data_IF_892188063900
#
_entry.id   IF_892188063900
#
_cell.length_a   1.000
_cell.length_b   1.000
_cell.length_c   1.000
_cell.angle_alpha   90.00
_cell.angle_beta   90.00
_cell.angle_gamma   90.00
#
_symmetry.space_group_name_H-M   'P 1'
#
loop_
_entity.id
_entity.type
_entity.pdbx_description
1 polymer ?
#
# COMPACT_ATOMS: atom_id res chain seq x y z
N UNK A 1 -1.17 0.85 33.05
CA UNK A 1 -0.59 0.24 31.74
C UNK A 1 -0.24 0.78 30.64
N UNK A 2 -0.48 1.74 29.64
CA UNK A 2 -0.56 2.45 28.79
C UNK A 2 -0.37 1.47 27.45
N UNK A 3 -1.43 1.04 26.92
CA UNK A 3 -1.59 0.30 25.59
C UNK A 3 -0.48 0.72 24.32
N UNK A 4 0.57 0.59 24.42
CA UNK A 4 1.34 0.56 23.17
C UNK A 4 0.16 0.16 21.85
N UNK A 5 -0.14 1.12 21.06
CA UNK A 5 -0.56 1.23 20.18
C UNK A 5 0.77 0.26 19.41
N UNK A 6 0.78 -0.87 19.08
CA UNK A 6 1.99 -1.28 18.12
C UNK A 6 1.47 -0.16 16.68
N UNK A 7 2.54 1.26 16.47
CA UNK A 7 2.37 1.88 15.49
C UNK A 7 3.01 0.86 14.74
N UNK A 8 1.75 0.74 13.44
CA UNK A 8 2.44 -0.07 12.30
C UNK A 8 3.63 0.65 11.51
N UNK A 9 4.47 -0.20 10.90
CA UNK A 9 5.55 0.22 9.75
C UNK A 9 4.87 1.60 9.13
N UNK A 10 3.95 1.41 8.81
CA UNK A 10 3.83 2.60 7.14
C UNK A 10 2.91 2.99 8.48
N UNK A 11 1.97 4.56 8.03
CA UNK A 11 1.35 5.60 8.81
C UNK A 11 -0.34 4.88 8.07
N UNK A 12 -1.31 5.13 8.40
CA UNK A 12 -2.73 4.72 8.17
C UNK A 12 -2.86 5.32 6.94
N UNK A 13 -3.40 4.20 5.64
CA UNK A 13 -3.57 4.18 4.77
C UNK A 13 -4.69 5.35 4.13
N UNK A 14 -4.48 6.22 4.23
CA UNK A 14 -5.72 7.05 3.63
C UNK A 14 -6.39 7.50 2.44
N UNK A 15 -5.56 6.69 1.16
CA UNK A 15 -6.68 6.52 -0.02
C UNK A 15 -6.70 5.03 -0.05
N UNK A 16 -6.95 4.18 1.19
CA UNK A 16 -7.92 3.06 1.24
C UNK A 16 -8.99 3.55 1.75
N UNK A 17 -9.10 3.76 2.63
CA UNK A 17 -9.62 4.39 3.51
C UNK A 17 -10.75 5.66 2.83
N UNK A 18 -10.38 5.95 1.52
CA UNK A 18 -11.08 6.92 1.05
C UNK A 18 -11.49 6.07 -0.03
N UNK A 19 -11.25 5.00 -0.48
CA UNK A 19 -11.92 4.05 -1.76
C UNK A 19 -13.04 3.57 -1.01
N UNK A 20 -13.28 3.26 1.03
CA UNK A 20 -14.00 2.70 1.38
C UNK A 20 -15.03 3.23 1.64
N UNK A 21 -14.88 4.71 2.12
CA UNK A 21 -15.73 5.78 2.57
C UNK A 21 -16.46 5.78 1.01
N UNK A 22 -15.93 6.05 -0.14
CA UNK A 22 -16.76 6.09 -1.11
C UNK A 22 -17.42 4.74 -1.53
N UNK A 23 -17.29 3.92 -1.23
CA UNK A 23 -18.36 2.43 -1.47
C UNK A 23 -19.17 2.46 -0.86
N UNK A 24 -19.20 3.14 0.34
CA UNK A 24 -20.38 3.18 1.33
C UNK A 24 -21.28 4.46 1.38
N UNK A 25 -20.46 5.63 0.53
CA UNK A 25 -21.52 6.47 0.40
C UNK A 25 -22.76 6.93 -0.30
N UNK A 26 -23.41 7.77 -0.03
CA UNK A 26 -24.61 7.91 -0.49
C UNK A 26 -25.28 9.18 -1.00
N UNK A 27 -25.59 9.72 -2.19
CA UNK A 27 -25.74 8.44 -3.13
C UNK A 27 -24.66 7.72 -3.70
N UNK A 28 -25.02 6.88 -4.35
CA UNK A 28 -23.90 5.85 -4.63
C UNK A 28 -22.76 6.12 -5.51
N UNK A 29 -21.04 6.14 -5.31
CA UNK A 29 -20.19 6.95 -6.34
C UNK A 29 -20.53 5.89 -7.48
N UNK A 30 -19.95 7.13 -8.54
CA UNK A 30 -19.82 7.13 -9.59
C UNK A 30 -18.72 5.51 -9.83
N UNK A 31 -18.92 4.69 -10.96
CA UNK A 31 -18.10 3.66 -11.43
C UNK A 31 -16.39 4.41 -11.76
N UNK A 32 -16.45 5.82 -12.40
CA UNK A 32 -15.48 6.38 -12.90
C UNK A 32 -14.63 6.80 -11.54
N UNK A 33 -15.46 7.35 -10.23
CA UNK A 33 -14.76 8.07 -9.16
C UNK A 33 -14.39 6.65 -8.13
N UNK A 34 -14.94 5.36 -8.20
CA UNK A 34 -14.38 4.08 -7.74
C UNK A 34 -12.99 3.89 -8.23
N UNK A 35 -13.04 3.88 -9.64
CA UNK A 35 -11.55 3.00 -10.48
C UNK A 35 -10.79 4.77 -9.67
N UNK A 36 -11.19 5.49 -10.15
CA UNK A 36 -10.12 6.98 -9.54
C UNK A 36 -9.54 6.60 -8.38
N UNK A 37 -10.04 6.36 -7.61
CA UNK A 37 -9.99 5.87 -6.11
C UNK A 37 -9.22 5.01 -5.60
N UNK A 38 -9.60 4.09 -6.53
CA UNK A 38 -8.79 2.52 -6.66
C UNK A 38 -7.28 2.74 -6.66
N UNK A 39 -7.29 3.11 -8.24
CA UNK A 39 -5.61 3.71 -8.84
C UNK A 39 -4.84 4.60 -7.91
N UNK A 40 -5.53 5.39 -6.95
CA UNK A 40 -4.69 6.24 -6.32
C UNK A 40 -4.71 5.86 -5.32
N UNK A 41 -5.07 4.53 -4.22
CA UNK A 41 -4.76 3.47 -3.45
C UNK A 41 -3.46 2.11 -4.32
N UNK A 42 -3.47 2.21 -5.41
CA UNK A 42 -2.63 1.49 -5.57
C UNK A 42 -1.45 1.99 -6.21
N UNK A 43 -1.62 3.64 -6.09
CA UNK A 43 -0.26 4.38 -6.38
C UNK A 43 0.57 4.71 -5.44
N UNK A 44 -0.51 4.97 -3.55
CA UNK A 44 0.21 4.51 -2.38
C UNK A 44 0.74 3.45 -2.17
N UNK A 45 0.19 2.26 -2.77
CA UNK A 45 1.19 0.85 -2.22
C UNK A 45 2.39 0.62 -3.12
N UNK A 46 2.24 1.32 -4.17
CA UNK A 46 3.56 1.20 -5.18
C UNK A 46 5.10 2.19 -4.75
N UNK A 47 4.05 2.85 -4.15
CA UNK A 47 5.05 4.02 -3.06
C UNK A 47 5.70 2.78 -2.07
N UNK A 48 4.79 2.46 -1.22
CA UNK A 48 5.47 1.62 -0.09
C UNK A 48 6.30 0.64 -0.41
N UNK A 49 5.82 -0.62 -1.64
CA UNK A 49 6.36 -1.34 -2.14
C UNK A 49 8.13 -0.68 -2.70
N UNK A 50 7.94 0.11 -2.95
CA UNK A 50 9.43 0.74 -3.21
C UNK A 50 10.21 1.25 -1.89
N UNK A 51 9.65 1.77 -0.83
CA UNK A 51 10.23 2.12 0.27
C UNK A 51 10.98 0.61 1.12
N UNK A 52 9.83 -0.14 1.13
CA UNK A 52 10.24 -1.87 1.65
C UNK A 52 11.50 -2.35 0.58
N UNK A 53 11.68 -2.43 -0.04
CA UNK A 53 12.67 -2.76 -1.47
C UNK A 53 14.13 -2.00 -1.20
N UNK A 54 13.62 -0.69 -1.20
CA UNK A 54 14.69 -0.07 -0.64
C UNK A 54 15.47 -0.17 0.82
N UNK A 55 14.35 -0.20 1.76
CA UNK A 55 15.33 0.17 3.46
C UNK A 55 15.21 -1.59 3.50
N UNK A 56 15.10 -2.96 3.14
CA UNK A 56 15.28 -4.18 3.26
C UNK A 56 16.76 -4.49 3.34
N UNK A 57 17.42 -4.30 2.22
CA UNK A 57 19.13 -4.89 2.63
C UNK A 57 19.83 -3.94 3.68
N UNK A 58 19.51 -2.76 3.78
CA UNK A 58 20.17 -2.13 5.12
C UNK A 58 19.67 -2.40 6.33
N UNK A 59 18.85 -2.36 6.75
CA UNK A 59 18.00 -3.34 7.98
C UNK A 59 18.49 -4.76 8.10
N UNK A 60 18.55 -5.24 6.97
CA UNK A 60 18.73 -6.61 7.06
C UNK A 60 20.12 -6.68 7.88
N UNK A 61 21.43 -6.20 7.04
CA UNK A 61 22.30 -5.69 7.67
C UNK A 61 22.51 -5.23 9.11
N UNK A 62 21.73 -4.12 9.36
CA UNK A 62 21.74 -3.47 10.71
C UNK A 62 21.29 -4.69 11.88
N UNK A 63 20.51 -5.58 11.60
CA UNK A 63 19.97 -6.21 12.39
C UNK A 63 21.13 -7.58 12.82
N UNK A 64 21.59 -7.85 11.33
CA UNK A 64 23.03 -8.96 12.09
C UNK A 64 23.95 -8.53 12.66
N UNK A 65 24.34 -7.42 12.45
CA UNK A 65 25.65 -6.20 13.14
C UNK A 65 24.54 -6.26 14.51
N UNK A 66 23.84 -6.94 15.11
CA UNK A 66 23.22 -6.49 16.30
C UNK A 66 22.82 -4.88 16.82
N UNK A 67 22.96 -3.70 15.26
CA UNK A 67 22.88 -2.33 15.62
C UNK A 67 21.01 -2.00 15.85
N UNK A 68 20.20 -2.76 15.43
CA UNK A 68 19.08 -2.60 15.62
C UNK A 68 18.46 -3.99 16.16
N UNK A 69 17.71 -3.98 17.07
CA UNK A 69 16.82 -4.68 17.50
C UNK A 69 15.85 -6.05 16.75
N UNK A 70 15.63 -6.86 17.11
CA UNK A 70 14.79 -7.88 16.21
C UNK A 70 13.44 -7.60 16.29
N UNK A 71 12.83 -7.01 17.52
CA UNK A 71 11.42 -6.01 17.25
C UNK A 71 11.04 -5.24 16.12
N UNK A 72 12.04 -4.21 15.52
CA UNK A 72 11.89 -3.84 14.43
C UNK A 72 12.27 -4.25 12.90
N UNK A 73 12.81 -5.65 13.08
CA UNK A 73 12.53 -6.53 12.31
C UNK A 73 11.58 -7.11 12.14
N UNK A 74 11.27 -7.23 12.72
CA UNK A 74 9.68 -8.46 12.63
C UNK A 74 8.63 -7.42 12.61
N UNK A 75 8.83 -6.10 12.99
CA UNK A 75 7.72 -5.07 12.22
C UNK A 75 7.80 -4.89 10.64
N UNK A 76 9.77 -4.46 10.41
CA UNK A 76 9.55 -5.04 8.77
C UNK A 76 8.62 -6.10 8.22
N UNK A 77 8.97 -7.04 8.62
CA UNK A 77 8.39 -8.65 8.51
C UNK A 77 6.75 -8.33 8.19
N UNK A 78 6.21 -8.16 9.63
CA UNK A 78 4.88 -7.72 9.57
C UNK A 78 4.80 -6.85 8.15
N UNK A 79 5.04 -5.64 7.97
CA UNK A 79 4.64 -5.07 7.43
C UNK A 79 4.93 -5.49 5.48
N UNK A 80 5.57 -6.23 5.18
CA UNK A 80 6.02 -6.83 4.20
C UNK A 80 4.53 -7.76 4.28
N UNK A 81 3.95 -8.63 4.98
CA UNK A 81 2.73 -9.49 5.01
C UNK A 81 1.98 -8.79 4.58
N UNK A 82 1.70 -7.70 5.22
CA UNK A 82 0.31 -6.73 5.52
C UNK A 82 0.51 -6.32 3.61
N UNK A 83 1.57 -5.76 3.54
CA UNK A 83 1.38 -5.10 1.71
C UNK A 83 1.32 -6.28 0.66
N UNK A 84 1.79 -8.06 0.85
CA UNK A 84 0.77 -8.29 0.19
C UNK A 84 -0.73 -8.86 0.41
N UNK A 85 -1.06 -8.79 1.41
CA UNK A 85 -2.72 -9.04 1.88
C UNK A 85 -3.04 -8.05 0.89
N UNK A 86 -2.83 -6.50 1.02
CA UNK A 86 -3.34 -5.17 0.34
C UNK A 86 -3.33 -5.27 -1.07
N UNK A 87 -2.44 -5.61 -1.64
CA UNK A 87 -2.04 -5.65 -2.79
C UNK A 87 -3.21 -7.24 -3.19
N UNK A 88 -3.00 -8.11 -2.58
CA UNK A 88 -3.82 -8.67 -3.10
C UNK A 88 -5.69 -8.85 -3.31
N UNK A 89 -5.95 -7.52 -2.13
CA UNK A 89 -7.21 -6.64 -2.18
C UNK A 89 -7.37 -5.85 -3.14
N UNK A 90 -5.86 -5.31 -3.70
CA UNK A 90 -6.59 -4.07 -4.92
C UNK A 90 -6.54 -4.92 -5.85
N UNK A 91 -6.13 -6.06 -6.24
CA UNK A 91 -6.37 -6.71 -7.45
C UNK A 91 -7.63 -7.36 -7.85
N UNK A 92 -8.66 -7.60 -6.58
CA UNK A 92 -9.87 -8.37 -6.67
C UNK A 92 -10.41 -7.28 -6.68
N UNK A 93 -10.69 -5.96 -5.76
CA UNK A 93 -11.07 -4.66 -5.98
C UNK A 93 -11.57 -4.26 -7.53
N UNK A 94 -10.57 -4.15 -8.39
CA UNK A 94 -9.56 -3.99 -9.57
C UNK A 94 -10.85 -5.21 -10.15
N UNK A 95 -10.74 -6.08 -10.09
CA UNK A 95 -11.40 -7.27 -11.37
C UNK A 95 -12.86 -7.41 -10.80
N UNK A 96 -13.11 -6.46 -9.58
CA UNK A 96 -15.15 -6.57 -9.27
C UNK A 96 -15.23 -4.82 -9.99
N UNK A 97 -14.37 -4.45 -10.45
CA UNK A 97 -15.07 -2.96 -11.23
C UNK A 97 -15.06 -3.51 -12.76
N UNK A 98 -13.72 -3.92 -13.12
CA UNK A 98 -13.94 -4.58 -14.32
C UNK A 98 -12.87 -5.96 -14.49
N UNK A 99 -13.89 -7.14 -14.85
CA UNK A 99 -12.99 -8.09 -15.39
C UNK A 99 -11.40 -8.03 -15.95
N UNK A 100 -10.84 -8.62 -15.41
CA UNK A 100 -9.26 -9.04 -15.92
C UNK A 100 -8.12 -7.18 -15.89
N UNK A 101 -8.71 -7.00 -15.08
CA UNK A 101 -8.40 -5.15 -14.57
C UNK A 101 -7.12 -5.38 -13.67
N UNK A 102 -7.49 -6.24 -12.82
CA UNK A 102 -6.34 -6.49 -11.67
C UNK A 102 -4.97 -6.91 -12.11
N UNK A 103 -4.89 -7.34 -13.54
CA UNK A 103 -3.84 -7.70 -14.23
C UNK A 103 -2.64 -6.96 -14.40
N UNK A 104 -3.04 -5.16 -14.76
CA UNK A 104 -3.12 -4.55 -15.32
C UNK A 104 -2.67 -2.89 -14.40
N UNK A 105 -3.88 -2.85 -13.46
CA UNK A 105 -3.70 -2.01 -12.56
C UNK A 105 -2.49 -1.21 -11.56
N UNK A 106 -2.08 -2.18 -11.26
CA UNK A 106 -0.40 -2.06 -10.41
C UNK A 106 0.69 -1.84 -11.40
N UNK A 107 0.36 -1.87 -12.88
CA UNK A 107 1.65 -1.46 -13.92
C UNK A 107 0.90 0.15 -14.49
N UNK A 108 -0.45 0.42 -14.68
CA UNK A 108 -0.58 1.51 -14.42
C UNK A 108 -0.35 2.57 -13.27
N UNK A 109 -0.80 2.04 -12.18
CA UNK A 109 0.21 2.98 -10.86
C UNK A 109 1.46 3.02 -10.76
N UNK A 110 2.05 2.32 -11.34
CA UNK A 110 3.82 2.21 -11.22
C UNK A 110 4.02 3.19 -12.19
N UNK A 111 3.80 3.27 -13.71
CA UNK A 111 3.88 4.34 -13.98
C UNK A 111 3.20 5.79 -14.14
N UNK A 112 1.85 5.76 -13.31
CA UNK A 112 1.65 7.19 -12.58
C UNK A 112 2.24 7.81 -11.60
N UNK A 113 3.20 6.95 -11.05
CA UNK A 113 3.88 7.12 -9.55
C UNK A 113 5.12 8.05 -10.21
N UNK A 114 5.83 6.93 -11.56
CA UNK A 114 7.37 7.61 -11.90
C UNK A 114 6.72 8.65 -12.41
N UNK A 115 5.54 9.20 -13.27
CA UNK A 115 5.61 10.27 -13.85
C UNK A 115 5.35 11.03 -13.14
N UNK A 116 4.64 11.26 -12.00
CA UNK A 116 4.92 12.30 -10.58
C UNK A 116 6.21 12.94 -10.05
N UNK A 117 6.58 11.71 -10.07
CA UNK A 117 8.26 12.27 -9.91
C UNK A 117 8.81 12.92 -10.25
N UNK A 118 8.96 12.43 -11.60
CA UNK A 118 9.71 13.38 -12.65
C UNK A 118 9.65 15.23 -13.07
N UNK A 119 8.14 15.08 -12.72
CA UNK A 119 7.70 16.50 -12.64
C UNK A 119 7.40 17.36 -11.37
N UNK A 120 8.37 16.88 -10.42
CA UNK A 120 9.08 17.80 -9.10
C UNK A 120 10.28 17.59 -9.14
#
# INVERSE_FOLDING_TARGET
AGSRVVEGWFPEHVTREQYYDLLEQEPAASEADLKTALVRRAMEDVGRIYELREKKPSLSNLVKSGQIGEDIWNQFQAAEEEMELELMEVVQEANRLKEGWGQQIFQTASEMVMHERQKE
#
